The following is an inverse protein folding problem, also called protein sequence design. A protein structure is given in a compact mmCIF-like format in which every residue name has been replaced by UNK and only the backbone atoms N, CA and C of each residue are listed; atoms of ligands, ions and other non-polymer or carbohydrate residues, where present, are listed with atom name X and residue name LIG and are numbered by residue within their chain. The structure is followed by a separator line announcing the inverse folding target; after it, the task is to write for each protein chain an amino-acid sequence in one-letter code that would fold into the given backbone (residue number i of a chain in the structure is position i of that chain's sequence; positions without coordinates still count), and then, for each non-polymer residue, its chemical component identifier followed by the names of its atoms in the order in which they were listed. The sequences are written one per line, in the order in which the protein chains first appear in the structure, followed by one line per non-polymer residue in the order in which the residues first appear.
data_IF_280360304236
#
_entry.id   IF_280360304236
#
_cell.length_a   1.000
_cell.length_b   1.000
_cell.length_c   1.000
_cell.angle_alpha   90.00
_cell.angle_beta   90.00
_cell.angle_gamma   90.00
#
_symmetry.space_group_name_H-M   'P 1'
#
loop_
_entity.id
_entity.type
_entity.pdbx_description
1 polymer ?
#
# COMPACT_ATOMS: atom_id res chain seq x y z
N UNK A 1 -33.73 64.05 -39.35
CA UNK A 1 -32.55 62.80 -39.32
C UNK A 1 -33.03 61.60 -37.83
N UNK A 2 -32.41 60.52 -37.70
CA UNK A 2 -32.57 59.89 -36.26
C UNK A 2 -32.37 57.75 -37.29
N UNK A 3 -31.49 56.91 -37.81
CA UNK A 3 -31.68 55.64 -38.02
C UNK A 3 -31.44 55.01 -36.92
N UNK A 4 -32.33 54.01 -36.30
CA UNK A 4 -31.97 53.54 -35.32
C UNK A 4 -32.02 52.12 -35.79
N UNK A 5 -30.52 51.96 -35.79
CA UNK A 5 -30.07 50.58 -36.40
C UNK A 5 -30.34 49.21 -35.09
N UNK A 6 -31.29 48.54 -35.94
CA UNK A 6 -31.53 47.47 -35.43
C UNK A 6 -30.30 46.43 -35.08
N UNK A 7 -30.22 45.75 -33.85
CA UNK A 7 -29.30 45.00 -33.39
C UNK A 7 -29.42 43.70 -33.76
N UNK A 8 -29.43 43.06 -35.03
CA UNK A 8 -29.74 41.37 -35.27
C UNK A 8 -28.92 40.57 -34.01
N UNK A 9 -29.61 39.50 -33.45
CA UNK A 9 -29.27 38.82 -32.28
C UNK A 9 -28.79 37.36 -33.00
N UNK A 10 -27.51 37.18 -33.17
CA UNK A 10 -27.04 35.88 -33.67
C UNK A 10 -27.08 34.47 -32.78
N UNK A 11 -28.17 33.63 -33.18
CA UNK A 11 -28.22 32.43 -32.16
C UNK A 11 -26.89 31.32 -32.45
N UNK A 12 -26.53 31.83 -31.36
CA UNK A 12 -24.94 30.51 -31.57
C UNK A 12 -25.39 29.20 -30.39
N UNK A 13 -25.86 28.21 -31.38
CA UNK A 13 -26.74 27.20 -30.44
C UNK A 13 -25.40 26.35 -30.08
N UNK A 14 -25.77 26.66 -27.91
CA UNK A 14 -24.63 25.76 -27.66
C UNK A 14 -24.85 24.24 -27.79
N UNK A 15 -24.42 23.62 -28.97
CA UNK A 15 -23.94 21.91 -28.72
C UNK A 15 -23.60 21.72 -27.56
N UNK A 16 -24.09 20.81 -26.93
CA UNK A 16 -24.08 20.51 -25.92
C UNK A 16 -23.16 18.98 -26.11
N UNK A 17 -21.48 19.38 -26.03
CA UNK A 17 -21.42 18.22 -25.82
C UNK A 17 -21.26 17.27 -24.13
N UNK A 18 -21.11 16.20 -24.24
CA UNK A 18 -21.57 15.24 -23.47
C UNK A 18 -19.92 15.32 -22.31
N UNK A 19 -19.66 15.49 -21.63
CA UNK A 19 -18.56 15.23 -20.70
C UNK A 19 -18.71 14.25 -19.95
N UNK A 20 -18.49 13.47 -20.83
CA UNK A 20 -18.46 11.99 -21.02
C UNK A 20 -17.05 11.41 -20.70
N UNK A 21 -16.33 10.49 -20.21
CA UNK A 21 -14.86 10.19 -20.17
C UNK A 21 -14.02 11.06 -19.87
N UNK A 22 -14.05 11.61 -19.13
CA UNK A 22 -12.44 11.64 -18.55
C UNK A 22 -12.52 11.41 -16.71
N UNK A 23 -12.44 10.26 -16.67
CA UNK A 23 -11.55 9.46 -15.31
C UNK A 23 -10.35 10.22 -15.15
N UNK A 24 -10.26 10.03 -13.94
CA UNK A 24 -8.78 10.64 -13.60
C UNK A 24 -7.62 9.43 -13.97
N UNK A 25 -6.59 9.70 -14.01
CA UNK A 25 -5.53 8.95 -14.31
C UNK A 25 -5.22 8.05 -12.95
N UNK A 26 -5.29 8.35 -11.81
CA UNK A 26 -5.68 7.81 -10.24
C UNK A 26 -6.34 6.29 -10.49
N UNK A 27 -7.70 6.68 -10.98
CA UNK A 27 -8.63 5.78 -10.91
C UNK A 27 -8.41 4.62 -11.90
N UNK A 28 -8.18 5.16 -12.95
CA UNK A 28 -7.25 4.46 -14.17
C UNK A 28 -5.83 3.18 -13.73
N UNK A 29 -5.47 3.80 -12.82
CA UNK A 29 -4.18 2.79 -12.25
C UNK A 29 -4.69 2.07 -11.11
N UNK A 30 -5.86 2.26 -10.55
CA UNK A 30 -6.41 0.89 -9.67
C UNK A 30 -7.07 -0.01 -10.30
N UNK A 31 -7.63 0.38 -11.32
CA UNK A 31 -8.62 -1.12 -12.15
C UNK A 31 -7.60 -1.74 -12.64
N UNK A 32 -6.40 -1.06 -13.62
CA UNK A 32 -5.38 -2.06 -14.39
C UNK A 32 -4.26 -2.45 -13.11
N UNK A 33 -4.15 -2.78 -11.82
CA UNK A 33 -3.40 -3.34 -10.88
C UNK A 33 -4.57 -4.80 -10.63
N UNK A 34 -5.79 -4.36 -10.10
CA UNK A 34 -7.12 -5.69 -10.11
C UNK A 34 -7.06 -6.35 -10.96
N UNK A 35 -6.66 -6.28 -12.23
CA UNK A 35 -7.10 -7.26 -13.51
C UNK A 35 -5.90 -7.64 -13.92
N UNK A 36 -4.82 -8.28 -13.05
CA UNK A 36 -3.69 -9.13 -14.08
C UNK A 36 -4.45 -10.63 -13.05
N UNK A 37 -4.49 -11.64 -14.05
CA UNK A 37 -5.05 -13.21 -13.49
C UNK A 37 -3.91 -14.23 -13.15
N UNK A 38 -3.65 -14.43 -11.89
CA UNK A 38 -2.79 -15.36 -11.65
C UNK A 38 -3.25 -16.81 -12.02
N UNK A 39 -2.86 -17.67 -13.35
CA UNK A 39 -3.38 -18.48 -13.86
C UNK A 39 -2.57 -19.75 -12.98
N UNK A 40 -3.42 -20.41 -11.74
CA UNK A 40 -2.90 -21.58 -11.91
C UNK A 40 -4.06 -22.78 -10.77
N UNK A 41 -5.33 -22.93 -11.70
CA UNK A 41 -6.31 -23.96 -11.80
C UNK A 41 -6.14 -25.39 -12.06
N UNK A 42 -5.59 -26.08 -11.10
CA UNK A 42 -5.52 -27.37 -11.37
C UNK A 42 -6.61 -28.50 -11.18
N UNK A 43 -6.98 -29.48 -12.06
CA UNK A 43 -7.83 -30.50 -12.05
C UNK A 43 -7.48 -31.79 -12.67
N UNK A 44 -7.43 -32.55 -11.82
CA UNK A 44 -7.32 -34.06 -12.38
C UNK A 44 -8.27 -34.89 -11.36
N UNK A 45 -9.52 -35.41 -12.15
CA UNK A 45 -10.25 -36.26 -13.17
C UNK A 45 -9.84 -37.52 -12.26
N UNK A 46 -10.77 -38.39 -12.59
CA UNK A 46 -11.22 -39.92 -11.93
C UNK A 46 -10.22 -41.39 -12.43
N UNK A 47 -10.45 -41.75 -11.20
CA UNK A 47 -9.91 -43.47 -11.98
C UNK A 47 -11.08 -43.97 -11.26
N UNK A 48 -11.66 -45.69 -11.55
CA UNK A 48 -12.63 -45.80 -11.58
C UNK A 48 -11.73 -47.75 -11.32
N UNK A 49 -13.04 -48.49 -10.70
CA UNK A 49 -13.18 -49.90 -10.71
C UNK A 49 -12.05 -50.34 -9.25
N UNK A 50 -12.11 -51.25 -8.71
CA UNK A 50 -12.61 -52.65 -8.92
C UNK A 50 -12.39 -53.47 -7.24
N UNK A 51 -12.98 -54.77 -6.82
CA UNK A 51 -13.94 -55.29 -7.52
C UNK A 51 -14.42 -56.89 -6.12
N UNK A 52 -15.34 -57.62 -6.23
CA UNK A 52 -15.42 -58.34 -4.60
C UNK A 52 -16.42 -57.63 -3.84
N UNK A 53 -17.62 -58.45 -2.92
CA UNK A 53 -18.24 -59.89 -3.01
C UNK A 53 -18.60 -60.22 -1.68
N UNK A 54 -19.94 -61.04 -1.33
CA UNK A 54 -20.04 -61.69 -0.33
C UNK A 54 -20.25 -61.33 1.12
N UNK A 55 -21.86 -61.22 1.16
CA UNK A 55 -22.41 -61.70 2.58
C UNK A 55 -23.71 -61.52 2.72
N UNK A 56 -24.61 -61.86 2.16
CA UNK A 56 -26.35 -61.68 1.82
C UNK A 56 -26.69 -62.61 2.70
N UNK A 57 -26.27 -63.01 3.85
CA UNK A 57 -27.27 -63.98 4.63
C UNK A 57 -27.60 -63.47 5.95
N UNK A 58 -26.90 -62.73 6.49
CA UNK A 58 -27.08 -61.26 7.62
C UNK A 58 -27.97 -60.30 7.34
N UNK A 59 -27.79 -59.82 6.30
CA UNK A 59 -29.02 -58.38 5.96
C UNK A 59 -30.66 -58.44 6.10
N UNK A 60 -30.57 -59.19 6.22
CA UNK A 60 -32.58 -59.43 6.20
C UNK A 60 -33.09 -59.34 7.83
N UNK A 61 -31.80 -60.11 8.95
CA UNK A 61 -32.83 -59.90 10.39
C UNK A 61 -32.33 -58.54 10.90
N UNK A 62 -31.02 -57.67 10.09
CA UNK A 62 -31.03 -56.49 10.71
C UNK A 62 -32.43 -55.29 9.89
N UNK A 63 -32.39 -55.66 9.00
CA UNK A 63 -33.04 -54.69 7.97
C UNK A 63 -34.50 -55.12 8.34
N UNK A 64 -35.45 -56.08 9.25
CA UNK A 64 -36.30 -56.26 9.99
C UNK A 64 -36.06 -55.39 11.24
N UNK A 65 -35.27 -55.33 12.29
CA UNK A 65 -34.76 -54.79 12.91
C UNK A 65 -35.41 -53.18 12.60
N UNK A 66 -33.89 -52.88 11.85
CA UNK A 66 -34.30 -51.36 11.50
C UNK A 66 -35.69 -51.06 10.92
N UNK A 67 -36.46 -51.76 10.53
CA UNK A 67 -38.05 -51.70 9.92
C UNK A 67 -38.94 -51.20 10.44
N UNK A 68 -38.37 -52.00 11.83
CA UNK A 68 -39.35 -52.43 13.02
C UNK A 68 -39.29 -51.14 14.05
N UNK A 69 -37.45 -50.47 14.47
CA UNK A 69 -37.79 -49.34 14.92
C UNK A 69 -38.06 -48.10 14.39
N UNK A 70 -37.75 -48.35 13.35
CA UNK A 70 -38.19 -47.35 12.18
C UNK A 70 -39.63 -46.99 12.60
N UNK A 71 -40.66 -48.06 12.53
CA UNK A 71 -41.81 -48.05 12.46
C UNK A 71 -42.98 -48.19 14.06
N UNK A 72 -41.43 -48.22 14.96
CA UNK A 72 -41.84 -47.75 16.33
C UNK A 72 -41.41 -46.09 17.02
N UNK A 73 -40.52 -46.24 16.12
CA UNK A 73 -40.30 -44.46 15.93
C UNK A 73 -41.21 -43.25 15.54
N UNK A 74 -41.75 -44.14 14.05
CA UNK A 74 -42.66 -43.70 13.31
C UNK A 74 -44.31 -42.92 14.94
N UNK A 75 -44.24 -44.89 15.45
CA UNK A 75 -45.74 -44.51 15.73
C UNK A 75 -45.96 -43.79 17.33
N UNK A 76 -44.07 -43.30 17.78
CA UNK A 76 -44.19 -42.42 18.73
C UNK A 76 -44.21 -40.85 17.64
N UNK A 77 -43.96 -40.46 16.34
CA UNK A 77 -44.03 -39.29 16.39
C UNK A 77 -45.54 -39.28 15.50
N UNK A 78 -46.22 -40.05 15.45
CA UNK A 78 -47.83 -40.11 14.92
C UNK A 78 -48.77 -40.13 16.48
N UNK A 79 -47.91 -40.61 17.89
CA UNK A 79 -49.04 -40.24 18.86
C UNK A 79 -48.25 -38.60 19.47
N UNK A 80 -47.52 -38.34 19.00
CA UNK A 80 -47.01 -36.65 19.56
C UNK A 80 -48.16 -35.87 18.37
N UNK A 81 -49.13 -36.03 17.58
CA UNK A 81 -50.04 -34.81 17.06
C UNK A 81 -49.77 -33.75 17.74
N UNK A 82 -48.99 -32.47 17.01
CA UNK A 82 -49.07 -31.66 17.90
C UNK A 82 -49.48 -30.64 17.77
N UNK A 83 -50.67 -30.48 18.97
CA UNK A 83 -51.19 -29.08 18.94
C UNK A 83 -50.45 -28.38 20.47
N UNK A 84 -49.54 -28.93 20.03
CA UNK A 84 -48.42 -27.73 21.26
C UNK A 84 -48.17 -26.67 21.23
N UNK A 85 -49.53 -25.38 20.59
CA UNK A 85 -49.37 -23.84 20.35
C UNK A 85 -48.02 -23.40 21.11
N UNK A 86 -47.82 -23.60 22.62
CA UNK A 86 -46.89 -23.27 22.96
C UNK A 86 -47.16 -23.83 24.62
N UNK A 87 -46.39 -25.16 25.10
CA UNK A 87 -46.42 -25.95 26.15
C UNK A 87 -45.15 -25.45 27.20
N UNK A 88 -45.40 -24.61 28.04
CA UNK A 88 -44.67 -24.12 28.72
C UNK A 88 -44.33 -24.91 29.94
N UNK A 89 -45.03 -25.04 30.23
CA UNK A 89 -44.50 -26.87 31.41
C UNK A 89 -43.65 -27.37 31.37
N UNK A 90 -43.95 -28.71 29.99
CA UNK A 90 -43.30 -29.05 29.53
C UNK A 90 -41.70 -29.22 29.23
N UNK A 91 -41.77 -27.55 29.13
CA UNK A 91 -40.18 -27.21 28.68
C UNK A 91 -39.70 -26.62 29.69
N UNK A 92 -40.35 -26.38 30.61
CA UNK A 92 -39.78 -26.11 31.88
C UNK A 92 -39.46 -27.62 32.78
N UNK A 93 -40.23 -28.46 32.55
CA UNK A 93 -39.61 -29.77 33.26
C UNK A 93 -38.44 -30.44 32.51
N UNK A 94 -38.67 -30.57 31.27
CA UNK A 94 -37.11 -30.82 29.98
C UNK A 94 -36.02 -30.11 30.56
N UNK A 95 -36.36 -28.46 30.82
CA UNK A 95 -35.00 -27.79 31.17
C UNK A 95 -34.53 -28.35 32.27
N UNK A 96 -34.90 -28.29 33.77
CA UNK A 96 -34.91 -28.53 34.77
C UNK A 96 -34.25 -30.15 34.65
N UNK A 97 -34.46 -30.92 33.21
CA UNK A 97 -33.92 -32.53 33.59
C UNK A 97 -32.65 -32.45 33.00
N UNK A 98 -32.48 -31.51 31.95
CA UNK A 98 -31.14 -30.93 31.17
C UNK A 98 -30.50 -30.19 31.84
N UNK A 99 -30.42 -29.59 33.28
CA UNK A 99 -29.49 -28.91 34.05
C UNK A 99 -28.84 -29.56 34.51
N UNK A 100 -27.19 -29.46 33.62
CA UNK A 100 -26.16 -30.16 34.01
C UNK A 100 -25.32 -29.31 35.34
N UNK A 101 -26.00 -28.26 36.04
CA UNK A 101 -25.22 -27.68 37.38
C UNK A 101 -25.41 -27.84 38.68
N UNK A 102 -26.56 -28.84 38.52
CA UNK A 102 -27.17 -29.67 39.68
C UNK A 102 -26.19 -31.14 39.73
N UNK A 103 -25.24 -31.47 39.03
CA UNK A 103 -24.83 -32.82 38.44
C UNK A 103 -23.00 -32.26 38.18
N UNK A 104 -22.52 -31.29 38.07
CA UNK A 104 -21.41 -31.32 37.59
C UNK A 104 -20.83 -29.80 38.22
N UNK A 105 -19.37 -29.75 38.37
CA UNK A 105 -18.69 -28.29 38.61
C UNK A 105 -18.68 -27.67 37.35
N UNK A 106 -18.70 -26.27 37.86
CA UNK A 106 -18.88 -25.53 37.05
C UNK A 106 -17.59 -25.64 35.32
N UNK A 107 -16.35 -26.24 36.24
CA UNK A 107 -15.27 -26.42 35.35
C UNK A 107 -15.61 -27.31 34.06
N UNK A 108 -16.59 -28.27 34.15
CA UNK A 108 -16.79 -29.24 33.44
C UNK A 108 -17.89 -28.22 31.91
N UNK A 109 -18.65 -27.50 32.78
CA UNK A 109 -19.48 -26.88 31.76
C UNK A 109 -18.84 -25.85 31.26
N UNK A 110 -18.13 -24.69 31.59
CA UNK A 110 -17.47 -23.48 31.37
C UNK A 110 -18.50 -22.58 31.13
N UNK A 111 -19.96 -22.11 31.46
CA UNK A 111 -20.90 -21.67 31.10
C UNK A 111 -20.44 -20.29 31.62
N UNK A 112 -21.05 -19.19 30.55
CA UNK A 112 -20.78 -17.51 30.79
C UNK A 112 -21.63 -17.01 30.64
N UNK A 113 -23.03 -17.43 30.68
CA UNK A 113 -24.51 -16.62 30.16
C UNK A 113 -24.84 -15.94 30.79
N UNK A 114 -24.25 -15.41 31.92
CA UNK A 114 -24.11 -14.08 32.48
C UNK A 114 -24.79 -12.29 32.26
N UNK A 115 -23.90 -12.50 31.52
CA UNK A 115 -24.49 -10.85 31.03
C UNK A 115 -25.19 -10.19 29.83
N UNK A 116 -26.36 -10.00 29.70
CA UNK A 116 -26.99 -9.94 28.88
C UNK A 116 -26.60 -9.10 27.07
N UNK A 117 -27.19 -9.40 26.59
CA UNK A 117 -27.00 -8.62 24.88
C UNK A 117 -27.78 -7.09 24.99
N UNK A 118 -26.88 -6.26 25.20
CA UNK A 118 -27.37 -4.95 24.67
C UNK A 118 -27.02 -4.40 23.29
N UNK A 119 -28.17 -4.10 22.55
CA UNK A 119 -28.70 -3.81 21.01
C UNK A 119 -29.37 -2.98 20.92
N UNK A 120 -29.42 -1.28 20.74
CA UNK A 120 -29.73 -0.26 19.94
C UNK A 120 -30.50 -1.17 18.62
N UNK A 121 -29.77 -1.49 17.56
CA UNK A 121 -30.34 -1.54 16.38
C UNK A 121 -29.78 -3.02 16.10
N UNK A 122 -30.28 -3.94 15.61
CA UNK A 122 -29.99 -5.26 15.04
C UNK A 122 -29.91 -5.12 13.86
N UNK A 123 -29.77 -4.36 12.93
CA UNK A 123 -29.46 -3.81 11.75
C UNK A 123 -27.99 -3.06 11.08
N UNK A 124 -27.54 -2.44 12.22
CA UNK A 124 -26.03 -2.12 12.24
C UNK A 124 -24.97 -2.93 12.73
N UNK A 125 -24.61 -3.32 11.56
CA UNK A 125 -23.38 -4.68 11.76
C UNK A 125 -22.57 -4.04 12.58
N UNK A 126 -21.97 -2.62 12.54
CA UNK A 126 -20.97 -2.30 13.08
C UNK A 126 -20.94 -2.10 14.53
N UNK A 127 -22.06 -1.59 14.85
CA UNK A 127 -22.19 -1.70 16.74
C UNK A 127 -22.93 -3.23 16.94
N UNK A 128 -23.48 -3.88 16.40
CA UNK A 128 -23.76 -5.55 16.55
C UNK A 128 -22.48 -6.19 16.94
N UNK A 129 -21.35 -5.94 16.14
CA UNK A 129 -19.99 -6.90 16.25
C UNK A 129 -19.34 -6.28 17.40
N UNK A 130 -19.68 -4.65 17.80
CA UNK A 130 -18.87 -4.28 19.35
C UNK A 130 -19.98 -5.02 20.19
N UNK A 131 -20.97 -4.83 19.89
CA UNK A 131 -21.78 -5.27 21.05
C UNK A 131 -21.59 -7.10 21.71
N UNK A 132 -21.38 -7.97 20.45
CA UNK A 132 -21.15 -9.23 20.56
C UNK A 132 -19.45 -8.80 21.38
N UNK A 133 -18.81 -8.06 20.91
CA UNK A 133 -16.50 -8.02 21.15
C UNK A 133 -16.75 -7.71 22.80
N UNK A 134 -17.90 -6.70 23.16
CA UNK A 134 -17.83 -6.50 24.72
C UNK A 134 -18.80 -7.45 25.55
N UNK A 135 -19.72 -8.38 25.13
CA UNK A 135 -20.54 -9.05 25.64
C UNK A 135 -19.34 -10.57 26.00
N UNK A 136 -18.50 -10.93 24.69
CA UNK A 136 -18.02 -11.74 25.13
C UNK A 136 -16.55 -11.32 26.00
N UNK A 137 -16.07 -10.29 25.66
CA UNK A 137 -15.11 -9.87 26.89
C UNK A 137 -15.02 -9.97 27.91
N UNK A 138 -16.49 -9.61 28.37
CA UNK A 138 -17.48 -9.43 29.82
C UNK A 138 -17.30 -10.82 30.14
N UNK A 139 -17.97 -11.55 29.31
CA UNK A 139 -17.50 -13.47 29.87
C UNK A 139 -16.72 -13.94 30.04
N UNK A 140 -15.39 -13.62 29.20
CA UNK A 140 -13.99 -14.08 29.24
C UNK A 140 -13.76 -13.74 30.61
N UNK A 141 -13.70 -12.48 31.21
CA UNK A 141 -13.27 -12.11 32.35
C UNK A 141 -13.70 -12.49 33.47
N UNK A 142 -15.41 -12.97 33.27
CA UNK A 142 -16.29 -13.81 34.42
C UNK A 142 -15.68 -15.16 35.09
N UNK A 143 -14.99 -15.73 33.54
CA UNK A 143 -14.89 -17.11 33.60
C UNK A 143 -13.16 -16.99 34.54
N UNK A 144 -12.17 -16.11 33.67
CA UNK A 144 -10.92 -16.16 34.27
C UNK A 144 -10.97 -15.90 35.29
N UNK A 145 -11.83 -15.13 36.06
CA UNK A 145 -12.28 -14.77 37.83
C UNK A 145 -12.80 -16.14 38.41
N UNK A 146 -13.12 -16.71 37.64
CA UNK A 146 -13.65 -18.21 38.33
C UNK A 146 -12.37 -19.38 38.34
N UNK A 147 -11.80 -19.62 37.46
CA UNK A 147 -10.75 -20.28 37.08
C UNK A 147 -9.65 -20.12 37.92
N UNK A 148 -9.35 -18.93 38.12
CA UNK A 148 -8.49 -17.70 39.20
C UNK A 148 -8.52 -18.52 40.51
N UNK A 149 -10.00 -18.94 40.79
CA UNK A 149 -10.33 -18.91 42.40
C UNK A 149 -10.18 -20.52 42.71
N UNK A 150 -10.23 -21.39 41.29
CA UNK A 150 -10.35 -23.03 41.17
C UNK A 150 -8.94 -23.48 40.90
N UNK A 151 -7.86 -22.68 40.84
CA UNK A 151 -6.23 -22.43 40.61
C UNK A 151 -5.94 -23.14 39.59
N UNK A 152 -7.11 -23.21 38.11
CA UNK A 152 -7.06 -23.72 37.23
C UNK A 152 -6.37 -22.60 36.21
N UNK A 153 -5.24 -23.79 35.31
CA UNK A 153 -3.74 -22.72 34.44
C UNK A 153 -5.03 -22.39 32.87
N UNK A 154 -5.45 -20.67 32.88
CA UNK A 154 -6.37 -20.95 31.62
C UNK A 154 -5.15 -20.10 30.85
N UNK A 155 -4.25 -19.85 30.46
CA UNK A 155 -2.99 -19.26 29.84
C UNK A 155 -2.67 -20.48 28.96
N UNK A 156 -2.64 -20.05 27.64
CA UNK A 156 -1.46 -21.57 26.78
C UNK A 156 -0.05 -20.98 27.18
N UNK A 157 0.92 -21.57 27.39
CA UNK A 157 1.87 -20.80 27.54
C UNK A 157 3.31 -21.63 26.27
N UNK A 158 3.44 -20.24 25.93
CA UNK A 158 4.25 -19.84 24.42
C UNK A 158 4.93 -21.21 24.09
N UNK A 159 5.60 -22.13 24.97
CA UNK A 159 6.51 -23.57 24.75
C UNK A 159 5.56 -24.54 24.29
N UNK A 160 4.33 -24.58 24.41
CA UNK A 160 3.42 -25.44 24.74
C UNK A 160 3.21 -25.60 23.00
N UNK A 161 3.82 -26.39 22.09
CA UNK A 161 3.26 -26.82 20.93
C UNK A 161 2.41 -28.15 20.49
N UNK A 162 1.53 -27.72 20.31
CA UNK A 162 -0.15 -28.72 19.83
C UNK A 162 -0.62 -28.11 18.83
N UNK A 163 -1.30 -29.05 17.81
CA UNK A 163 -2.06 -28.64 16.88
C UNK A 163 -2.88 -27.57 17.04
N UNK A 164 -2.97 -26.32 16.01
CA UNK A 164 -3.66 -25.30 16.05
C UNK A 164 -4.99 -25.44 15.38
N UNK A 165 -6.63 -25.05 15.38
CA UNK A 165 -7.43 -24.84 14.50
C UNK A 165 -7.04 -24.23 13.07
N UNK A 166 -6.03 -23.66 12.83
CA UNK A 166 -5.42 -23.47 12.14
C UNK A 166 -3.72 -23.40 11.15
N UNK A 167 -3.51 -24.14 10.59
CA UNK A 167 -2.12 -24.17 10.29
C UNK A 167 -1.49 -23.22 9.97
N UNK A 168 -0.08 -22.87 10.28
CA UNK A 168 1.04 -22.42 10.32
C UNK A 168 1.15 -21.51 9.11
N UNK A 169 1.10 -22.34 7.98
CA UNK A 169 1.00 -22.36 6.54
C UNK A 169 -0.28 -21.70 5.65
N UNK A 170 -1.51 -21.74 6.90
CA UNK A 170 -2.48 -20.69 6.52
C UNK A 170 -2.22 -19.38 7.47
N UNK A 171 -2.17 -19.59 8.37
CA UNK A 171 -1.42 -17.92 9.26
C UNK A 171 -0.39 -17.36 8.80
N UNK A 172 0.23 -18.13 7.85
CA UNK A 172 1.09 -17.22 6.94
C UNK A 172 0.87 -16.49 6.06
N UNK A 173 0.37 -16.98 5.25
CA UNK A 173 -0.81 -16.16 4.25
C UNK A 173 -1.25 -15.13 4.55
N UNK A 174 -2.12 -15.20 6.12
CA UNK A 174 -2.75 -14.43 6.77
C UNK A 174 -2.12 -12.83 6.95
N UNK A 175 -0.63 -13.76 7.46
CA UNK A 175 0.25 -12.67 7.72
C UNK A 175 0.65 -11.73 6.55
N UNK A 176 0.89 -12.67 5.53
CA UNK A 176 1.64 -11.58 4.82
C UNK A 176 0.40 -10.67 3.66
N UNK A 177 -1.09 -11.40 4.03
CA UNK A 177 -2.22 -10.24 3.19
C UNK A 177 -2.00 -9.06 4.17
N UNK A 178 -1.54 -8.87 5.39
CA UNK A 178 -1.60 -7.79 6.51
C UNK A 178 -0.45 -6.63 5.92
N UNK A 179 0.51 -7.52 5.83
CA UNK A 179 2.22 -6.87 5.68
C UNK A 179 1.77 -6.05 4.29
N UNK A 180 1.02 -6.59 3.19
CA UNK A 180 0.85 -6.04 1.88
C UNK A 180 -0.14 -4.94 1.73
N UNK A 181 -0.75 -5.20 2.81
CA UNK A 181 -1.75 -4.25 3.14
C UNK A 181 -1.39 -2.50 3.70
N UNK A 182 -0.70 -3.18 5.03
CA UNK A 182 0.41 -2.15 5.33
C UNK A 182 1.02 -1.42 4.15
N UNK A 183 2.15 -1.89 3.64
CA UNK A 183 2.55 -1.82 2.72
C UNK A 183 1.60 -0.45 1.72
N UNK A 184 0.46 -1.11 1.46
CA UNK A 184 -0.28 -0.49 0.20
C UNK A 184 -0.36 0.79 1.05
N UNK A 185 -0.71 1.12 2.34
CA UNK A 185 -1.25 2.08 3.12
C UNK A 185 0.06 3.05 3.42
N UNK A 186 0.99 2.82 3.41
CA UNK A 186 2.21 2.77 3.85
C UNK A 186 2.61 3.86 2.54
N UNK A 187 2.94 3.47 1.40
CA UNK A 187 3.00 3.95 -0.35
C UNK A 187 2.55 4.74 -0.79
N UNK A 188 1.03 4.74 -0.27
CA UNK A 188 0.12 6.14 -0.65
C UNK A 188 0.35 7.16 0.23
N UNK A 189 0.57 6.91 1.99
CA UNK A 189 1.28 7.93 2.42
C UNK A 189 2.36 8.56 2.02
N UNK A 190 3.20 7.97 1.80
CA UNK A 190 4.45 8.14 1.32
C UNK A 190 4.64 9.06 -0.47
N UNK A 191 3.61 8.75 -0.91
CA UNK A 191 3.38 9.43 -2.16
C UNK A 191 2.57 10.91 -1.26
N UNK A 192 1.57 10.61 -0.97
CA UNK A 192 0.71 11.79 -0.64
C UNK A 192 1.81 13.06 0.34
N UNK A 193 2.74 12.11 1.19
CA UNK A 193 3.62 12.85 1.82
C UNK A 193 4.57 13.49 0.87
N UNK A 194 4.77 12.89 0.05
CA UNK A 194 6.29 13.33 -1.18
C UNK A 194 5.72 14.70 -2.19
N UNK A 195 4.65 14.12 -2.32
CA UNK A 195 3.62 15.33 -3.22
C UNK A 195 3.91 16.63 -2.26
N UNK A 196 3.41 17.10 -1.05
CA UNK A 196 3.18 17.60 -0.31
C UNK A 196 4.69 18.71 0.12
N UNK A 197 5.68 17.89 0.28
CA UNK A 197 7.11 18.10 0.43
C UNK A 197 7.84 18.30 -0.70
N UNK A 198 6.82 18.09 -2.45
CA UNK A 198 7.72 18.84 -3.72
C UNK A 198 6.53 20.25 -3.78
N UNK A 199 5.43 20.30 -3.00
CA UNK A 199 4.96 21.61 -3.61
C UNK A 199 5.66 22.53 -2.61
N UNK A 200 6.09 22.20 -1.42
CA UNK A 200 6.06 23.11 -0.16
C UNK A 200 7.83 23.45 -0.55
N UNK A 201 8.63 22.99 -0.92
CA UNK A 201 10.33 22.86 -1.19
C UNK A 201 10.32 23.81 -2.70
N UNK A 202 9.42 24.06 -3.59
CA UNK A 202 9.88 25.48 -4.41
C UNK A 202 9.03 26.38 -4.12
N UNK A 203 8.17 26.65 -3.10
CA UNK A 203 8.67 27.90 -2.47
C UNK A 203 9.35 27.99 -1.48
N UNK A 204 9.71 27.03 -0.07
CA UNK A 204 10.92 27.09 0.57
C UNK A 204 12.16 27.53 -0.34
N UNK A 205 12.47 27.18 -1.25
CA UNK A 205 13.45 27.27 -2.42
C UNK A 205 13.34 28.97 -2.74
N UNK A 206 12.28 29.27 -3.24
CA UNK A 206 11.94 30.72 -3.33
C UNK A 206 12.01 31.89 -2.57
N UNK A 207 11.19 31.43 -1.43
CA UNK A 207 11.67 32.36 0.05
C UNK A 207 13.35 32.33 0.47
N UNK A 208 13.95 31.18 0.53
CA UNK A 208 15.21 31.35 1.25
C UNK A 208 16.24 32.20 -0.15
N UNK A 209 15.36 32.46 -1.82
CA UNK A 209 16.60 32.93 -2.51
C UNK A 209 15.91 34.51 -1.82
N UNK A 210 14.64 35.01 -1.46
CA UNK A 210 14.43 36.02 -1.45
C UNK A 210 14.67 36.43 -0.10
N UNK A 211 15.13 35.39 0.82
CA UNK A 211 15.55 35.82 2.12
C UNK A 211 16.74 36.33 1.90
N UNK A 212 17.77 35.36 1.58
CA UNK A 212 19.55 35.68 0.86
C UNK A 212 19.68 36.91 0.07
N UNK A 213 18.67 37.38 -0.37
CA UNK A 213 18.82 38.52 -1.53
C UNK A 213 18.60 39.55 -0.25
N UNK A 214 17.76 39.71 0.33
CA UNK A 214 17.22 40.46 1.06
C UNK A 214 18.38 40.86 2.49
N UNK A 215 18.63 39.97 3.10
CA UNK A 215 20.06 39.92 3.83
C UNK A 215 21.46 40.43 3.09
N UNK A 216 21.31 40.37 1.65
CA UNK A 216 22.90 41.00 1.03
C UNK A 216 22.01 42.57 0.46
N UNK A 217 20.81 42.92 0.39
CA UNK A 217 20.61 44.38 0.60
C UNK A 217 20.73 45.01 1.80
N UNK A 218 20.20 44.67 2.77
CA UNK A 218 20.34 45.15 4.39
C UNK A 218 21.35 45.32 4.72
N UNK A 219 22.41 44.49 4.67
CA UNK A 219 24.08 44.10 4.86
C UNK A 219 24.39 45.45 4.30
N UNK A 220 24.53 45.55 2.75
CA UNK A 220 24.42 46.65 1.53
C UNK A 220 24.10 48.06 2.34
N UNK A 221 22.85 48.09 2.71
CA UNK A 221 22.37 49.52 3.24
C UNK A 221 22.73 49.89 4.74
N UNK A 222 23.22 49.15 5.40
CA UNK A 222 23.88 48.97 6.47
C UNK A 222 25.24 49.58 6.66
N UNK A 223 26.28 49.04 4.91
CA UNK A 223 27.37 49.31 4.70
C UNK A 223 27.53 50.71 4.34
N UNK A 224 26.60 51.67 3.50
CA UNK A 224 26.01 52.35 2.83
C UNK A 224 25.70 53.71 3.94
N UNK A 225 25.02 53.44 4.71
CA UNK A 225 24.71 54.08 5.86
C UNK A 225 25.97 54.24 7.05
N UNK A 226 26.92 53.23 6.95
CA UNK A 226 28.45 53.13 7.60
C UNK A 226 29.03 54.24 7.28
N UNK A 227 29.32 54.13 5.60
CA UNK A 227 29.90 54.95 4.78
C UNK A 227 29.37 56.44 4.55
N UNK A 228 28.18 56.80 4.83
CA UNK A 228 27.80 58.32 4.88
C UNK A 228 27.76 59.01 6.09
N UNK A 229 27.88 58.14 7.11
CA UNK A 229 27.55 58.81 8.74
C UNK A 229 29.76 58.72 8.75
N UNK A 230 30.02 57.75 8.34
CA UNK A 230 31.52 58.54 8.44
C UNK A 230 32.26 59.70 7.37
N UNK A 231 31.53 59.59 6.33
CA UNK A 231 31.85 60.74 5.36
C UNK A 231 31.32 61.84 5.94
N UNK A 232 30.27 62.02 7.27
CA UNK A 232 29.33 63.42 7.38
C UNK A 232 30.03 63.81 8.38
N UNK A 233 31.01 62.80 9.50
CA UNK A 233 31.25 62.73 10.89
C UNK A 233 32.92 62.91 10.36
N UNK A 234 33.48 63.15 8.70
CA UNK A 234 35.00 63.43 8.97
C UNK A 234 34.63 65.30 8.60
N UNK A 235 33.40 65.86 8.70
CA UNK A 235 33.04 67.43 8.74
C UNK A 235 33.75 68.03 9.96
N UNK A 236 33.51 66.95 11.30
CA UNK A 236 34.19 66.99 12.34
C UNK A 236 34.21 66.45 13.41
N UNK A 237 35.74 66.53 13.84
CA UNK A 237 36.96 66.35 14.70
C UNK A 237 36.43 64.92 15.36
N UNK A 238 37.93 64.29 15.48
CA UNK A 238 38.30 63.15 16.24
C UNK A 238 38.08 61.88 16.00
N UNK A 239 38.53 60.95 15.18
CA UNK A 239 38.48 59.44 15.37
C UNK A 239 39.01 58.35 16.03
N UNK A 240 38.15 57.95 16.45
CA UNK A 240 38.36 56.28 17.32
C UNK A 240 37.33 55.19 17.40
N UNK A 241 35.96 56.41 17.98
CA UNK A 241 34.86 55.32 18.75
C UNK A 241 33.83 54.58 17.41
N UNK A 242 34.13 55.27 16.44
CA UNK A 242 32.94 54.73 15.02
C UNK A 242 33.24 53.54 14.48
N UNK A 243 34.55 52.96 14.60
CA UNK A 243 35.42 52.14 13.95
C UNK A 243 34.92 50.69 14.98
N UNK A 244 35.00 50.88 16.27
CA UNK A 244 34.51 49.59 17.58
C UNK A 244 32.87 49.25 16.89
N UNK A 245 32.35 50.61 16.72
CA UNK A 245 30.64 50.33 16.74
C UNK A 245 30.25 49.51 15.48
N UNK A 246 31.16 49.44 14.13
CA UNK A 246 31.06 48.94 13.05
C UNK A 246 31.38 47.45 13.23
N UNK A 247 31.95 47.26 13.96
CA UNK A 247 32.77 45.09 14.53
C UNK A 247 31.70 45.15 15.04
N UNK A 248 31.13 45.74 16.10
CA UNK A 248 29.67 45.47 16.65
C UNK A 248 28.24 45.57 16.16
N UNK A 249 28.11 46.03 15.12
CA UNK A 249 27.09 46.07 13.83
C UNK A 249 27.15 44.53 12.90
N UNK A 250 28.73 44.33 12.75
CA UNK A 250 28.89 43.11 12.04
C UNK A 250 28.87 42.00 12.69
N UNK A 251 29.96 41.93 14.21
CA UNK A 251 29.14 40.79 14.69
C UNK A 251 27.83 40.36 15.01
N UNK A 252 27.17 41.46 15.16
CA UNK A 252 25.63 40.86 15.20
C UNK A 252 24.82 40.87 14.60
N UNK A 253 25.22 40.99 13.31
CA UNK A 253 24.88 40.62 11.65
C UNK A 253 25.46 39.08 11.69
N UNK A 254 26.61 39.03 11.79
CA UNK A 254 27.57 37.46 11.77
C UNK A 254 27.04 36.64 12.69
N UNK A 255 26.15 36.56 13.63
CA UNK A 255 25.74 35.79 14.71
C UNK A 255 25.16 34.30 14.24
N UNK A 256 25.37 34.05 12.64
CA UNK A 256 26.18 32.77 12.22
C UNK A 256 27.28 32.67 11.52
N UNK A 257 27.63 31.89 13.62
CA UNK A 257 29.06 31.20 13.85
C UNK A 257 29.77 30.63 12.26
N UNK A 258 30.58 31.05 12.16
CA UNK A 258 31.26 30.92 10.65
C UNK A 258 32.41 29.51 11.05
N UNK A 259 32.10 28.83 11.50
CA UNK A 259 32.95 28.00 11.83
C UNK A 259 33.95 27.47 10.35
N UNK A 260 35.10 27.69 10.91
CA UNK A 260 36.23 28.46 9.50
C UNK A 260 37.36 28.34 10.37
N UNK A 261 37.76 27.68 11.30
CA UNK A 261 39.61 28.06 11.65
C UNK A 261 39.71 27.16 12.47
N UNK A 262 39.88 25.50 12.12
CA UNK A 262 40.86 24.55 12.88
C UNK A 262 40.70 23.25 11.22
N UNK A 263 41.88 22.98 11.86
CA UNK A 263 43.20 22.31 10.28
C UNK A 263 42.92 20.41 10.65
N UNK A 264 41.55 20.22 10.88
CA UNK A 264 41.45 18.50 11.11
C UNK A 264 40.72 17.63 10.36
N UNK A 265 40.84 17.22 9.38
CA UNK A 265 40.97 15.57 9.13
C UNK A 265 39.44 15.25 8.76
N UNK A 266 38.45 15.90 8.93
CA UNK A 266 37.04 15.41 9.02
C UNK A 266 36.16 15.55 7.77
N UNK A 267 36.55 15.78 6.53
CA UNK A 267 35.77 15.24 5.37
C UNK A 267 34.89 14.51 5.68
N UNK A 268 33.74 14.35 5.95
CA UNK A 268 32.31 13.15 5.81
C UNK A 268 32.56 12.24 4.19
N UNK A 269 32.80 10.82 4.73
CA UNK A 269 33.25 9.86 3.31
C UNK A 269 32.15 10.16 2.67
N UNK A 270 32.95 10.22 1.09
CA UNK A 270 32.50 10.30 -0.10
C UNK A 270 31.47 9.29 -0.24
N UNK A 271 30.28 9.22 -0.76
CA UNK A 271 29.40 7.79 -1.01
C UNK A 271 30.02 7.00 -1.65
N UNK A 272 30.74 6.15 -1.41
CA UNK A 272 30.89 4.47 -1.80
C UNK A 272 30.76 4.34 -3.27
N UNK A 273 29.45 4.16 -3.67
CA UNK A 273 29.09 3.72 -4.49
C UNK A 273 29.42 5.01 -5.79
N UNK A 274 29.66 6.35 -5.50
CA UNK A 274 30.60 7.12 -6.62
C UNK A 274 32.00 7.12 -6.58
N UNK A 275 32.75 6.45 -5.85
CA UNK A 275 34.07 6.37 -5.75
C UNK A 275 34.54 5.14 -6.39
N UNK A 276 33.87 4.08 -6.21
CA UNK A 276 33.26 2.65 -7.31
C UNK A 276 32.96 3.09 -8.62
N UNK A 277 31.69 4.04 -9.36
CA UNK A 277 31.96 4.79 -10.39
C UNK A 277 33.30 5.51 -10.89
N UNK A 278 33.61 6.07 -9.85
CA UNK A 278 34.57 7.13 -10.67
C UNK A 278 36.21 6.51 -10.65
N UNK A 279 36.64 5.20 -10.14
CA UNK A 279 37.14 3.74 -10.29
C UNK A 279 37.04 2.99 -11.69
N UNK A 280 35.97 2.98 -12.09
CA UNK A 280 35.42 2.34 -13.01
C UNK A 280 35.06 3.56 -14.65
N UNK A 281 35.18 4.61 -14.13
CA UNK A 281 34.18 5.31 -15.55
C UNK A 281 35.50 6.59 -15.49
N UNK A 282 36.50 7.16 -14.36
CA UNK A 282 37.18 8.52 -14.41
C UNK A 282 36.28 9.14 -13.93
N UNK A 283 36.84 9.69 -12.62
CA UNK A 283 36.15 10.83 -11.85
C UNK A 283 35.69 11.90 -13.40
N UNK A 284 34.43 12.38 -13.49
CA UNK A 284 34.08 13.09 -14.63
C UNK A 284 34.19 14.81 -14.52
N UNK A 285 35.36 15.42 -15.28
CA UNK A 285 35.12 16.69 -14.92
C UNK A 285 35.99 17.00 -16.10
N UNK A 286 35.95 18.29 -16.60
CA UNK A 286 36.29 18.91 -17.77
C UNK A 286 35.73 18.24 -18.70
N UNK A 287 34.97 18.67 -19.92
CA UNK A 287 34.52 17.99 -21.13
C UNK A 287 35.03 17.66 -21.96
N UNK A 288 34.27 17.24 -23.22
CA UNK A 288 35.68 17.05 -24.64
C UNK A 288 35.83 18.00 -25.34
N UNK A 289 35.46 19.24 -25.41
CA UNK A 289 35.69 20.46 -26.19
C UNK A 289 37.09 20.53 -26.51
N UNK A 290 38.08 20.59 -25.21
CA UNK A 290 39.51 21.32 -25.33
C UNK A 290 40.08 20.24 -25.97
N UNK A 291 39.69 19.57 -26.05
CA UNK A 291 40.82 18.04 -27.00
C UNK A 291 40.59 17.25 -28.11
N UNK A 292 39.42 17.89 -28.57
CA UNK A 292 38.80 17.38 -29.85
C UNK A 292 39.56 18.70 -30.71
N UNK A 293 40.51 18.76 -31.36
CA UNK A 293 40.74 19.50 -32.81
C UNK A 293 41.63 18.22 -33.51
N UNK A 294 40.93 18.65 -34.85
CA UNK A 294 41.41 17.20 -36.27
C UNK A 294 42.73 17.94 -36.86
N UNK A 295 43.92 17.29 -36.57
CA UNK A 295 44.74 18.07 -37.63
C UNK A 295 44.88 18.00 -38.95
N UNK A 296 45.81 17.92 -39.57
CA UNK A 296 45.60 17.88 -41.16
C UNK A 296 46.27 16.57 -41.16
N UNK A 297 46.86 15.52 -40.06
CA UNK A 297 46.84 14.70 -40.11
C UNK A 297 46.23 13.58 -40.25
N UNK A 298 44.92 13.56 -38.83
CA UNK A 298 43.74 12.33 -38.71
C UNK A 298 42.98 12.91 -39.37
N UNK A 299 42.48 13.29 -40.72
CA UNK A 299 41.23 13.30 -41.80
C UNK A 299 41.03 12.12 -42.28
N UNK A 300 41.83 11.54 -42.80
CA UNK A 300 41.73 10.39 -43.55
C UNK A 300 42.93 9.11 -42.96
N UNK A 301 42.49 8.99 -41.53
CA UNK A 301 43.58 7.67 -40.73
C UNK A 301 42.50 6.80 -40.64
N UNK A 302 42.15 5.66 -41.40
CA UNK A 302 41.40 4.83 -41.23
C UNK A 302 42.13 3.35 -40.31
N UNK A 303 43.74 3.61 -40.15
CA UNK A 303 44.23 2.18 -39.35
C UNK A 303 43.34 1.42 -38.27
N UNK A 304 42.85 2.48 -37.69
CA UNK A 304 41.81 2.12 -36.57
C UNK A 304 40.66 1.21 -36.85
N UNK A 305 40.29 1.24 -38.04
CA UNK A 305 38.59 1.05 -38.16
C UNK A 305 38.56 -0.56 -39.06
N UNK A 306 39.40 -1.75 -38.36
CA UNK A 306 38.78 -3.25 -38.86
C UNK A 306 37.42 -3.05 -39.15
N UNK A 307 37.47 -3.75 -40.77
CA UNK A 307 36.35 -4.05 -41.21
C UNK A 307 35.76 -5.46 -40.53
N UNK A 308 36.90 -6.22 -39.98
CA UNK A 308 36.31 -7.53 -39.56
C UNK A 308 35.68 -8.28 -38.22
N UNK A 309 35.78 -7.22 -36.85
CA UNK A 309 35.83 -7.26 -36.09
C UNK A 309 34.25 -6.23 -35.96
N UNK A 310 34.48 -5.47 -36.71
CA UNK A 310 32.83 -4.37 -36.81
C UNK A 310 31.39 -4.74 -37.62
N UNK A 311 32.16 -6.18 -37.92
CA UNK A 311 31.12 -6.93 -39.08
C UNK A 311 30.46 -7.63 -38.50
N UNK A 312 30.42 -8.32 -37.24
CA UNK A 312 30.42 -9.76 -36.21
C UNK A 312 28.56 -9.62 -36.41
N UNK A 313 28.22 -8.69 -35.87
CA UNK A 313 26.62 -8.67 -35.95
C UNK A 313 26.06 -8.63 -37.14
N UNK A 314 26.01 -9.02 -38.45
CA UNK A 314 25.76 -8.85 -39.57
C UNK A 314 26.00 -10.23 -40.47
N UNK A 315 25.10 -11.12 -40.43
CA UNK A 315 25.04 -12.66 -41.61
C UNK A 315 26.09 -13.67 -41.43
N UNK A 316 25.84 -14.34 -40.55
CA UNK A 316 26.08 -15.57 -40.72
C UNK A 316 23.99 -16.44 -40.88
N UNK A 317 23.70 -17.27 -41.84
CA UNK A 317 22.48 -17.94 -41.51
C UNK A 317 22.48 -19.11 -41.65
N UNK A 318 22.37 -19.25 -39.55
CA UNK A 318 21.94 -20.55 -39.22
C UNK A 318 20.54 -21.01 -39.17
N UNK A 319 20.47 -22.34 -39.52
CA UNK A 319 19.15 -23.11 -40.22
C UNK A 319 18.04 -23.48 -39.11
N UNK A 320 17.16 -22.61 -38.38
CA UNK A 320 15.95 -23.35 -37.73
C UNK A 320 15.01 -22.07 -37.79
N UNK A 321 13.65 -23.13 -38.42
CA UNK A 321 12.23 -23.38 -38.02
C UNK A 321 11.66 -22.18 -38.57
N UNK A 322 10.28 -21.97 -39.28
CA UNK A 322 9.70 -20.69 -38.99
C UNK A 322 8.98 -20.27 -38.32
N UNK A 323 9.12 -19.13 -37.80
CA UNK A 323 8.54 -18.60 -36.79
C UNK A 323 7.22 -17.21 -37.06
N UNK A 324 5.96 -17.20 -37.64
CA UNK A 324 4.92 -15.91 -38.14
C UNK A 324 5.92 -14.62 -37.92
N UNK A 325 6.07 -14.13 -39.59
CA UNK A 325 6.36 -12.79 -39.36
C UNK A 325 5.72 -11.52 -38.97
N UNK A 326 5.33 -11.27 -37.52
CA UNK A 326 4.40 -10.24 -37.18
C UNK A 326 4.27 -9.03 -38.61
N UNK A 327 3.14 -8.71 -38.74
CA UNK A 327 3.03 -7.87 -40.04
C UNK A 327 3.13 -6.41 -39.48
N UNK A 328 4.00 -5.47 -40.01
CA UNK A 328 4.81 -4.39 -39.73
C UNK A 328 3.20 -3.16 -39.20
N UNK A 329 3.74 -2.15 -38.22
CA UNK A 329 2.72 -1.44 -37.52
C UNK A 329 1.58 -0.79 -38.89
N UNK A 330 1.82 -0.61 -40.68
CA UNK A 330 1.41 0.10 -41.55
C UNK A 330 0.25 -1.34 -41.85
N UNK A 331 0.56 -2.33 -41.70
CA UNK A 331 -0.38 -3.70 -41.98
C UNK A 331 -1.54 -3.63 -41.10
N UNK A 332 -1.64 -3.38 -39.86
CA UNK A 332 -2.73 -3.90 -39.05
C UNK A 332 -3.86 -2.60 -39.00
N UNK A 333 -3.36 -1.26 -39.35
CA UNK A 333 -4.50 -0.60 -39.51
C UNK A 333 -5.50 -0.81 -40.97
N UNK A 334 -4.44 -1.55 -42.20
CA UNK A 334 -5.24 -2.00 -43.27
C UNK A 334 -6.55 -3.18 -43.06
N UNK A 335 -6.44 -4.08 -41.77
CA UNK A 335 -6.76 -5.33 -41.32
C UNK A 335 -8.17 -4.68 -40.43
N UNK A 336 -8.17 -3.55 -39.74
CA UNK A 336 -9.13 -3.54 -39.25
C UNK A 336 -10.64 -3.14 -39.86
N UNK A 337 -9.88 -1.92 -41.37
CA UNK A 337 -11.09 -1.28 -42.01
C UNK A 337 -12.05 -2.51 -42.86
N UNK A 338 -11.21 -3.72 -42.78
CA UNK A 338 -12.42 -4.86 -43.49
C UNK A 338 -13.13 -5.34 -42.49
N UNK A 339 -13.65 -5.36 -41.60
CA UNK A 339 -14.21 -6.36 -40.60
C UNK A 339 -15.45 -5.22 -40.07
N UNK A 340 -15.83 -4.00 -40.94
CA UNK A 340 -17.37 -3.07 -40.56
C UNK A 340 -17.98 -2.72 -41.83
N UNK A 341 -18.27 -4.28 -41.96
CA UNK A 341 -19.10 -4.35 -43.56
C UNK A 341 -19.86 -5.27 -43.93
N UNK A 342 -20.98 -5.96 -43.35
CA UNK A 342 -21.70 -7.05 -43.79
C UNK A 342 -23.48 -6.61 -42.89
#
# INVERSE_FOLDING_TARGET
MGNKRQKKGDQLAVVGRSVSALVNAEDATEAEILNTPVLSARADDNNDGDDDEDDEDEEDEEAEIERRLVEEMQAEKAKTQVNAIYNKEAMLALANELDLSTKFKWVETLDTSKFPLELENAHDDLKREVAFYNQTLASVKHAKDRLLKEKIPYKRPDDYFAEMLKSDAHMARVKDKLIFEQKKINAVEERKKSQAHKKVAKELQSQKAKERLKEKNDTLEAVKQWKKRKNTNNSSAGGKDDDENFEKVLESTNKRKRDGGDDGKNKKPRNFKREAANKKFGSGGKTKLTQKRNDRKSTNDFSSFSRSRNNEGVGKRGNKKQAGKRPGKAARSKSMQKRGRK
#
